data_IF_742347411137
#
_entry.id   IF_742347411137
#
_cell.length_a   1.000
_cell.length_b   1.000
_cell.length_c   1.000
_cell.angle_alpha   90.00
_cell.angle_beta   90.00
_cell.angle_gamma   90.00
#
_symmetry.space_group_name_H-M   'P 1'
#
loop_
_entity.id
_entity.type
_entity.pdbx_description
1 polymer ?
#
# COMPACT_ATOMS: atom_id res chain seq x y z
N UNK A 1 36.48 0.54 12.74
CA UNK A 1 37.75 1.28 13.85
C UNK A 1 38.29 2.22 13.18
N UNK A 2 38.96 3.07 14.23
CA UNK A 2 40.06 4.25 13.28
C UNK A 2 40.95 4.26 14.35
N UNK A 3 41.75 5.13 13.91
CA UNK A 3 43.08 5.63 14.80
C UNK A 3 43.07 6.36 15.58
N UNK A 4 43.19 6.85 17.14
CA UNK A 4 43.10 8.22 17.55
C UNK A 4 44.28 8.17 18.60
N UNK A 5 44.41 9.50 18.46
CA UNK A 5 45.78 10.02 19.06
C UNK A 5 45.16 10.73 20.21
N UNK A 6 45.56 10.29 21.56
CA UNK A 6 44.99 10.63 23.02
C UNK A 6 46.30 11.08 24.38
N UNK A 7 45.81 12.00 24.99
CA UNK A 7 47.42 12.05 25.65
C UNK A 7 47.76 14.11 25.48
N UNK A 8 48.71 14.36 26.26
CA UNK A 8 48.93 15.30 25.90
C UNK A 8 50.56 15.31 25.75
N UNK A 9 50.93 16.65 25.26
CA UNK A 9 52.77 16.63 25.51
C UNK A 9 53.66 15.64 24.57
N UNK A 10 54.33 15.00 25.69
CA UNK A 10 55.39 14.16 25.29
C UNK A 10 54.62 12.61 25.51
N UNK A 11 53.63 12.63 26.27
CA UNK A 11 52.75 11.37 26.95
C UNK A 11 51.66 11.46 25.76
N UNK A 12 51.48 11.48 24.58
CA UNK A 12 50.56 11.25 23.29
C UNK A 12 50.85 9.98 22.99
N UNK A 13 50.39 9.57 22.64
CA UNK A 13 50.27 7.62 22.51
C UNK A 13 49.06 7.40 21.17
N UNK A 14 49.58 6.49 19.96
CA UNK A 14 48.55 6.07 19.10
C UNK A 14 47.62 4.92 19.54
N UNK A 15 46.61 4.80 19.35
CA UNK A 15 45.45 4.14 19.30
C UNK A 15 44.55 3.23 18.56
N UNK A 16 43.75 2.24 18.64
CA UNK A 16 42.88 1.71 17.49
C UNK A 16 41.98 2.13 18.62
N UNK A 17 40.71 2.41 18.04
CA UNK A 17 39.35 2.55 18.53
C UNK A 17 38.49 2.22 18.14
N UNK A 18 37.08 1.98 18.65
CA UNK A 18 35.61 2.23 18.14
C UNK A 18 34.76 2.98 18.58
N UNK A 19 33.61 3.21 18.03
CA UNK A 19 32.28 3.61 18.42
C UNK A 19 31.66 2.87 18.47
N UNK A 20 30.90 2.95 19.88
CA UNK A 20 29.68 1.80 20.28
C UNK A 20 28.27 2.70 20.18
N UNK A 21 27.05 2.74 20.40
CA UNK A 21 25.98 2.65 20.56
C UNK A 21 25.80 2.67 21.70
N UNK A 22 25.95 3.18 23.04
CA UNK A 22 24.93 3.26 24.40
C UNK A 22 23.17 2.67 24.10
N UNK A 23 22.86 1.82 24.54
CA UNK A 23 21.66 1.26 24.04
C UNK A 23 20.92 2.29 25.14
N UNK A 24 19.68 2.10 24.25
CA UNK A 24 18.94 3.48 24.72
C UNK A 24 18.91 4.57 24.67
N UNK A 25 20.16 4.97 24.34
CA UNK A 25 20.40 6.78 24.04
C UNK A 25 21.08 6.95 22.63
N UNK A 26 21.35 8.27 22.45
CA UNK A 26 22.06 8.89 21.55
C UNK A 26 23.41 8.91 21.78
N UNK A 27 24.36 8.50 22.90
CA UNK A 27 25.15 8.62 23.40
C UNK A 27 25.86 7.64 22.65
N UNK A 28 27.66 7.80 22.13
CA UNK A 28 28.51 7.07 21.58
C UNK A 28 29.55 6.65 22.50
N UNK A 29 30.15 5.81 23.02
CA UNK A 29 30.94 5.44 23.84
C UNK A 29 32.34 4.50 23.07
N UNK A 30 33.36 5.49 23.19
CA UNK A 30 34.38 5.08 22.08
C UNK A 30 35.21 3.72 23.27
N UNK A 31 35.20 2.86 22.69
CA UNK A 31 36.04 1.91 23.05
C UNK A 31 37.46 1.49 22.25
N UNK A 32 38.55 1.64 23.22
CA UNK A 32 40.28 1.49 22.77
C UNK A 32 40.27 -0.49 22.64
N UNK A 33 40.47 -0.61 21.07
CA UNK A 33 40.42 -1.85 20.95
C UNK A 33 42.18 -2.39 21.08
N UNK A 34 43.33 -1.65 20.59
CA UNK A 34 44.90 -1.82 21.00
C UNK A 34 45.18 -0.14 21.01
N UNK A 35 46.09 -0.29 21.91
CA UNK A 35 47.04 1.01 22.01
C UNK A 35 48.73 0.48 21.25
N UNK A 36 48.85 0.79 20.23
CA UNK A 36 50.16 0.77 19.41
C UNK A 36 51.41 1.51 20.22
N UNK A 37 51.45 2.49 20.91
CA UNK A 37 52.70 2.96 21.14
C UNK A 37 52.46 4.65 21.13
N UNK A 38 54.01 5.28 21.72
CA UNK A 38 54.01 6.95 21.96
C UNK A 38 54.63 6.95 20.70
N UNK A 39 53.21 8.16 20.25
CA UNK A 39 53.35 9.28 19.21
C UNK A 39 54.56 9.59 18.61
N UNK A 40 55.40 10.32 19.31
CA UNK A 40 56.64 10.61 19.20
C UNK A 40 57.58 9.83 18.89
N UNK A 41 57.47 9.11 19.48
CA UNK A 41 58.51 7.74 19.23
C UNK A 41 58.23 6.83 17.71
N UNK A 42 57.32 6.65 17.44
CA UNK A 42 56.87 5.88 16.08
C UNK A 42 57.03 6.97 14.89
N UNK A 43 56.75 8.38 15.22
CA UNK A 43 57.11 9.46 13.87
C UNK A 43 58.44 9.34 13.86
N UNK A 44 59.39 9.15 14.88
CA UNK A 44 61.08 9.11 14.27
C UNK A 44 61.20 8.17 13.57
N UNK A 45 60.88 6.96 14.05
CA UNK A 45 61.12 5.62 13.41
C UNK A 45 60.26 5.51 11.73
N UNK A 46 58.94 5.83 12.02
CA UNK A 46 58.69 6.12 10.56
C UNK A 46 57.68 7.13 10.10
N UNK A 47 58.60 8.58 9.77
CA UNK A 47 57.15 9.41 9.20
C UNK A 47 55.90 9.44 8.48
N UNK A 48 55.56 8.05 7.98
CA UNK A 48 53.97 7.30 7.30
C UNK A 48 53.46 6.56 8.06
N UNK A 49 53.94 6.28 9.60
CA UNK A 49 53.09 5.89 10.42
C UNK A 49 51.60 5.68 10.22
N UNK A 50 51.31 6.66 10.86
CA UNK A 50 49.64 7.41 10.63
C UNK A 50 49.25 6.82 9.98
N UNK A 51 49.42 7.21 8.50
CA UNK A 51 48.78 6.72 6.97
C UNK A 51 48.84 5.25 6.95
N UNK A 52 50.21 4.70 7.16
CA UNK A 52 49.63 3.11 7.08
C UNK A 52 48.48 2.54 8.21
N UNK A 53 48.22 3.50 9.82
CA UNK A 53 48.22 2.78 10.11
C UNK A 53 46.64 3.12 10.44
N UNK A 54 45.75 4.34 9.30
CA UNK A 54 44.68 4.16 8.81
C UNK A 54 44.43 2.91 8.18
N UNK A 55 45.58 3.24 6.89
CA UNK A 55 44.99 2.04 6.30
C UNK A 55 45.01 0.72 6.47
N UNK A 56 45.57 0.16 7.79
CA UNK A 56 45.71 -1.64 8.34
C UNK A 56 43.82 -1.28 9.32
N UNK A 57 43.74 0.04 9.64
CA UNK A 57 42.53 0.12 10.13
C UNK A 57 41.16 -0.05 9.90
N UNK A 58 41.26 0.54 8.04
CA UNK A 58 40.28 0.31 7.49
C UNK A 58 40.36 -0.92 6.94
N UNK A 59 41.43 -1.71 6.69
CA UNK A 59 41.71 -3.24 6.19
C UNK A 59 40.95 -4.33 7.44
N UNK A 60 41.15 -3.55 8.97
CA UNK A 60 40.77 -4.49 9.89
C UNK A 60 38.96 -4.29 9.79
N UNK A 61 38.84 -3.23 9.59
CA UNK A 61 37.25 -2.91 9.76
C UNK A 61 36.45 -3.73 8.55
N UNK A 62 37.13 -3.78 7.08
CA UNK A 62 36.65 -4.90 5.93
C UNK A 62 36.47 -5.96 6.69
N UNK A 63 37.81 -6.37 6.74
CA UNK A 63 37.83 -7.66 7.65
C UNK A 63 36.66 -8.60 8.62
N UNK A 64 36.66 -7.64 9.45
CA UNK A 64 35.44 -7.80 10.72
C UNK A 64 34.32 -7.46 9.79
N UNK A 65 33.83 -7.09 8.75
CA UNK A 65 32.41 -6.59 8.32
C UNK A 65 32.32 -7.79 7.65
N UNK A 66 33.65 -8.57 6.86
CA UNK A 66 33.25 -9.99 6.01
C UNK A 66 32.57 -11.11 7.12
N UNK A 67 33.63 -11.21 8.41
CA UNK A 67 33.45 -11.98 9.15
C UNK A 67 32.09 -12.16 10.62
N UNK A 68 31.42 -10.84 10.76
CA UNK A 68 30.35 -10.47 11.08
C UNK A 68 29.49 -11.26 10.34
N UNK A 69 28.63 -12.64 10.54
CA UNK A 69 27.71 -12.98 9.75
C UNK A 69 26.65 -11.97 9.83
N UNK A 70 26.13 -11.58 8.42
CA UNK A 70 25.29 -10.18 8.52
C UNK A 70 23.91 -11.22 8.60
N UNK A 71 23.10 -11.22 9.76
CA UNK A 71 22.20 -11.67 9.77
C UNK A 71 20.96 -10.89 8.26
N UNK A 72 20.41 -12.03 7.62
CA UNK A 72 20.32 -11.44 6.63
C UNK A 72 18.51 -11.97 7.08
N UNK A 73 17.68 -10.64 6.98
CA UNK A 73 16.34 -10.07 6.69
C UNK A 73 16.07 -9.72 5.67
N UNK A 74 14.50 -10.51 5.54
CA UNK A 74 14.07 -10.54 4.04
C UNK A 74 12.47 -9.94 4.39
N UNK A 75 11.67 -9.38 3.33
CA UNK A 75 10.31 -9.53 3.78
C UNK A 75 9.74 -10.52 2.93
N UNK A 76 9.30 -11.31 3.14
CA UNK A 76 8.22 -12.47 2.19
C UNK A 76 6.67 -12.28 2.32
N UNK A 77 6.33 -11.30 2.79
CA UNK A 77 4.58 -10.95 2.43
C UNK A 77 4.00 -11.08 1.26
N UNK A 78 4.80 -10.75 0.34
CA UNK A 78 4.60 -11.36 -1.01
C UNK A 78 4.70 -12.45 -1.86
N UNK A 79 4.72 -13.62 -0.77
CA UNK A 79 4.24 -15.14 -1.11
C UNK A 79 2.43 -15.18 -1.29
N UNK A 80 1.54 -14.46 -0.23
CA UNK A 80 0.68 -13.92 -0.52
C UNK A 80 -0.05 -13.59 -2.36
N UNK A 81 0.67 -12.86 -2.69
CA UNK A 81 0.43 -12.02 -3.94
C UNK A 81 0.98 -13.30 -5.04
N UNK A 82 2.34 -13.99 -4.66
CA UNK A 82 2.83 -15.34 -5.63
C UNK A 82 1.64 -16.26 -5.63
N UNK A 83 0.92 -16.88 -4.44
CA UNK A 83 0.61 -17.72 -4.47
C UNK A 83 -0.85 -17.38 -5.57
N UNK A 84 -1.63 -15.79 -5.36
CA UNK A 84 -2.68 -15.72 -6.30
C UNK A 84 -2.05 -15.04 -7.95
N UNK A 85 -1.24 -14.90 -8.22
CA UNK A 85 -0.47 -14.59 -9.17
C UNK A 85 -0.61 -15.90 -10.21
N UNK A 86 -0.07 -17.00 -9.71
CA UNK A 86 -0.41 -18.13 -10.30
C UNK A 86 -1.47 -18.50 -10.04
N UNK A 87 -2.62 -18.48 -9.56
CA UNK A 87 -3.71 -18.77 -9.86
C UNK A 87 -4.37 -18.02 -11.13
N UNK A 88 -4.30 -16.92 -11.24
CA UNK A 88 -4.90 -16.17 -12.29
C UNK A 88 -4.17 -16.03 -13.70
N UNK A 89 -3.21 -16.72 -13.33
CA UNK A 89 -2.19 -17.12 -14.93
C UNK A 89 -2.13 -16.58 -16.07
N UNK A 90 -1.48 -15.06 -15.49
CA UNK A 90 -0.85 -14.27 -16.08
C UNK A 90 -0.08 -14.26 -17.72
N UNK A 91 0.36 -15.64 -17.61
CA UNK A 91 1.22 -15.88 -18.43
C UNK A 91 0.50 -15.76 -19.72
N UNK A 92 -0.18 -16.20 -20.25
CA UNK A 92 -0.99 -16.06 -21.24
C UNK A 92 -1.07 -15.12 -21.97
N UNK A 93 -1.30 -13.85 -21.04
CA UNK A 93 -1.73 -12.94 -21.42
C UNK A 93 -0.36 -11.98 -21.88
N UNK A 94 0.67 -11.98 -20.78
CA UNK A 94 1.65 -10.96 -20.70
C UNK A 94 3.03 -12.00 -21.45
N UNK A 95 3.39 -13.19 -21.54
CA UNK A 95 4.33 -13.55 -21.68
C UNK A 95 5.25 -14.00 -19.99
N UNK A 96 6.71 -14.67 -20.04
CA UNK A 96 6.70 -14.93 -18.71
C UNK A 96 7.65 -14.00 -18.60
N UNK A 97 8.68 -12.95 -19.54
CA UNK A 97 9.47 -11.71 -18.95
C UNK A 97 8.68 -10.89 -18.19
N UNK A 98 7.36 -10.42 -18.77
CA UNK A 98 6.40 -9.30 -18.96
C UNK A 98 5.96 -9.72 -17.61
N UNK A 99 5.77 -10.81 -17.25
CA UNK A 99 4.92 -11.43 -16.52
C UNK A 99 5.38 -11.19 -14.77
N UNK A 100 7.05 -11.55 -14.97
CA UNK A 100 8.28 -11.38 -14.04
C UNK A 100 8.46 -9.94 -13.53
N UNK A 101 8.10 -9.38 -14.35
CA UNK A 101 9.01 -7.49 -13.99
C UNK A 101 7.61 -6.94 -13.32
N UNK A 102 6.76 -7.22 -13.89
CA UNK A 102 5.31 -6.66 -13.51
C UNK A 102 4.67 -7.26 -12.02
N UNK A 103 5.30 -8.57 -11.83
CA UNK A 103 5.11 -9.18 -10.49
C UNK A 103 5.55 -8.43 -9.43
N UNK A 104 7.16 -7.81 -10.01
CA UNK A 104 7.90 -7.10 -8.91
C UNK A 104 7.09 -5.50 -8.84
N UNK A 105 6.89 -5.17 -9.91
CA UNK A 105 6.60 -3.54 -10.05
C UNK A 105 5.25 -3.39 -8.57
N UNK A 106 4.43 -4.97 -8.95
CA UNK A 106 3.43 -5.11 -8.09
C UNK A 106 3.49 -5.19 -6.50
N UNK A 107 4.49 -6.09 -6.38
CA UNK A 107 4.85 -6.34 -5.27
C UNK A 107 5.37 -4.86 -4.18
N UNK A 108 6.02 -4.52 -5.04
CA UNK A 108 6.94 -2.80 -4.63
C UNK A 108 5.62 -2.21 -4.49
N UNK A 109 4.92 -1.81 -5.31
CA UNK A 109 3.67 -0.80 -4.87
C UNK A 109 2.89 -1.02 -3.70
N UNK A 110 2.89 -2.73 -3.70
CA UNK A 110 1.69 -2.86 -2.58
C UNK A 110 2.36 -3.27 -1.36
N UNK A 111 3.51 -3.51 -1.04
CA UNK A 111 4.07 -3.65 0.29
C UNK A 111 5.07 -2.06 0.82
N UNK A 112 5.73 -1.23 -0.40
CA UNK A 112 6.25 -0.04 -0.23
C UNK A 112 5.45 1.04 -0.02
N UNK A 113 5.69 1.85 -0.07
CA UNK A 113 5.27 3.52 -0.28
C UNK A 113 4.51 3.66 -1.54
N UNK A 114 3.33 4.28 -1.48
CA UNK A 114 2.80 4.49 -2.83
C UNK A 114 3.31 5.54 -3.53
N UNK A 115 4.14 5.81 -3.77
CA UNK A 115 4.71 7.56 -3.94
C UNK A 115 6.06 7.19 -4.74
N UNK A 116 6.51 6.23 -4.63
CA UNK A 116 8.02 5.83 -5.54
C UNK A 116 7.81 4.27 -5.90
N UNK A 117 8.22 4.48 -7.16
CA UNK A 117 8.35 3.29 -8.04
C UNK A 117 9.92 2.40 -7.14
N UNK A 118 10.97 3.02 -6.92
CA UNK A 118 12.08 2.61 -6.81
C UNK A 118 12.57 2.28 -5.39
N UNK A 119 11.88 2.28 -4.26
CA UNK A 119 12.12 2.26 -3.02
C UNK A 119 12.25 0.67 -2.83
N UNK A 120 13.82 0.27 -2.55
CA UNK A 120 13.97 -1.10 -1.53
C UNK A 120 13.82 -0.13 -0.52
N UNK A 121 13.06 -0.72 0.58
CA UNK A 121 13.01 -0.39 1.84
C UNK A 121 14.38 -1.02 2.24
N UNK A 122 14.99 -0.51 3.91
CA UNK A 122 16.07 -1.13 4.11
C UNK A 122 15.95 -2.97 4.26
N UNK A 123 15.07 -2.86 4.41
CA UNK A 123 14.92 -4.46 4.24
C UNK A 123 14.33 -5.22 2.58
N UNK A 124 14.81 -5.96 2.25
CA UNK A 124 14.50 -6.54 0.49
C UNK A 124 13.71 -6.88 0.73
N UNK A 125 12.74 -7.23 -0.59
CA UNK A 125 11.64 -8.39 -0.52
C UNK A 125 12.70 -9.60 -1.07
N UNK A 126 12.45 -11.13 -0.45
CA UNK A 126 12.75 -12.24 -1.08
C UNK A 126 13.08 -12.23 -2.36
N UNK A 127 14.28 -12.72 -2.75
CA UNK A 127 13.81 -13.19 -4.11
C UNK A 127 13.25 -12.11 -4.81
N UNK A 128 12.98 -10.67 -4.85
CA UNK A 128 12.79 -9.75 -6.02
C UNK A 128 13.81 -8.84 -6.01
N UNK A 129 14.68 -8.53 -7.04
CA UNK A 129 15.08 -7.56 -7.40
C UNK A 129 14.66 -6.67 -7.81
N UNK A 130 15.79 -5.36 -7.42
CA UNK A 130 15.08 -3.87 -8.61
C UNK A 130 14.87 -3.58 -9.59
N UNK A 131 13.67 -3.36 -9.65
CA UNK A 131 13.48 -3.03 -11.36
C UNK A 131 13.81 -1.47 -12.06
N UNK A 132 14.90 -2.11 -13.11
CA UNK A 132 16.01 -0.63 -13.65
C UNK A 132 14.48 0.18 -14.12
N UNK A 133 15.32 1.53 -14.38
CA UNK A 133 14.12 2.89 -14.95
C UNK A 133 13.85 2.61 -16.39
N UNK A 134 14.45 1.79 -16.97
CA UNK A 134 14.09 1.19 -18.36
C UNK A 134 13.22 0.37 -18.29
N UNK A 135 13.28 -0.57 -17.53
CA UNK A 135 12.38 -1.39 -17.75
C UNK A 135 11.11 -1.57 -16.57
N UNK A 136 11.44 -0.25 -16.03
CA UNK A 136 9.99 0.21 -15.72
C UNK A 136 9.35 0.94 -16.69
N UNK A 137 9.29 1.93 -17.46
CA UNK A 137 9.29 2.46 -18.74
C UNK A 137 8.47 1.60 -19.81
N UNK A 138 9.58 0.80 -20.30
CA UNK A 138 9.23 -0.29 -21.29
C UNK A 138 7.60 -1.11 -20.82
N UNK A 139 7.79 -1.53 -19.55
CA UNK A 139 6.85 -2.34 -18.86
C UNK A 139 5.36 -1.37 -18.88
N UNK A 140 5.37 -0.57 -18.62
CA UNK A 140 4.49 0.59 -18.12
C UNK A 140 3.71 0.74 -19.91
N UNK A 141 4.54 0.79 -21.30
CA UNK A 141 4.47 0.81 -22.48
C UNK A 141 3.50 -0.75 -22.84
N UNK A 142 3.75 -1.74 -22.52
CA UNK A 142 3.72 -2.62 -22.80
C UNK A 142 2.11 -2.80 -22.07
N UNK A 143 1.66 -2.64 -20.67
CA UNK A 143 0.54 -2.51 -20.02
C UNK A 143 -0.80 -1.37 -21.17
N UNK A 144 -0.13 -0.78 -21.53
CA UNK A 144 -1.07 0.31 -22.44
C UNK A 144 -1.25 -0.26 -23.16
N UNK A 145 -0.62 -1.35 -24.17
CA UNK A 145 -1.45 -2.09 -24.63
C UNK A 145 -2.12 -3.35 -24.63
N UNK A 146 -2.12 -4.02 -23.82
CA UNK A 146 -2.86 -4.84 -23.25
C UNK A 146 -3.54 -4.94 -22.20
N UNK A 147 -4.12 -3.63 -21.69
CA UNK A 147 -5.11 -3.08 -20.98
C UNK A 147 -6.56 -3.65 -20.65
N UNK A 148 -6.86 -4.13 -21.87
CA UNK A 148 -8.33 -4.87 -22.54
C UNK A 148 -8.16 -6.11 -21.63
N UNK A 149 -7.23 -6.80 -22.31
CA UNK A 149 -6.77 -8.17 -22.44
C UNK A 149 -6.61 -7.88 -20.34
N UNK A 150 -5.98 -7.96 -19.84
CA UNK A 150 -5.59 -7.41 -18.14
C UNK A 150 -6.69 -7.43 -17.34
N UNK A 151 -7.94 -6.38 -18.40
CA UNK A 151 -9.39 -5.63 -17.48
C UNK A 151 -10.61 -7.29 -17.79
N UNK A 152 -10.28 -8.29 -18.83
CA UNK A 152 -11.09 -9.37 -18.91
C UNK A 152 -10.36 -10.33 -18.20
N UNK A 153 -9.01 -10.92 -18.12
CA UNK A 153 -8.58 -11.81 -17.53
C UNK A 153 -8.67 -11.97 -15.82
N UNK A 154 -8.97 -10.33 -15.04
CA UNK A 154 -9.24 -10.06 -14.04
C UNK A 154 -10.30 -10.29 -13.19
N UNK A 155 -11.32 -9.75 -14.78
CA UNK A 155 -12.78 -9.96 -14.55
C UNK A 155 -13.29 -11.71 -14.87
N UNK A 156 -12.70 -12.23 -15.61
CA UNK A 156 -13.05 -13.75 -15.41
C UNK A 156 -12.32 -14.50 -14.49
N UNK A 157 -11.32 -13.94 -14.05
CA UNK A 157 -10.79 -14.62 -12.52
C UNK A 157 -12.03 -14.66 -11.44
N UNK A 158 -12.37 -12.87 -11.70
CA UNK A 158 -12.96 -13.19 -10.09
C UNK A 158 -14.84 -13.03 -10.45
N UNK A 159 -15.45 -13.35 -11.74
CA UNK A 159 -16.54 -13.75 -11.58
C UNK A 159 -16.82 -15.73 -11.19
N UNK A 160 -15.72 -16.25 -10.76
CA UNK A 160 -15.26 -17.59 -10.84
C UNK A 160 -15.03 -17.62 -9.37
N UNK A 161 -14.80 -16.82 -8.54
CA UNK A 161 -14.24 -16.78 -7.36
C UNK A 161 -14.39 -15.69 -5.93
N UNK A 162 -15.65 -15.11 -6.70
CA UNK A 162 -16.54 -13.60 -5.84
C UNK A 162 -17.93 -14.25 -5.89
N UNK A 163 -18.71 -13.95 -5.13
CA UNK A 163 -20.30 -13.58 -5.19
C UNK A 163 -20.72 -12.62 -5.74
N UNK A 164 -20.09 -12.28 -6.63
CA UNK A 164 -20.61 -10.71 -7.42
C UNK A 164 -21.82 -10.69 -8.28
N UNK A 165 -22.89 -9.82 -7.73
CA UNK A 165 -23.57 -9.95 -8.94
C UNK A 165 -23.77 -8.78 -9.67
N UNK A 166 -24.87 -9.67 -10.80
CA UNK A 166 -24.24 -8.57 -12.23
C UNK A 166 -25.78 -7.66 -12.25
N UNK A 167 -26.40 -6.85 -11.27
CA UNK A 167 -27.60 -5.90 -11.24
C UNK A 167 -27.13 -5.10 -10.89
N UNK A 168 -26.58 -4.46 -10.15
CA UNK A 168 -25.80 -3.32 -9.76
C UNK A 168 -24.13 -2.92 -9.47
N UNK A 169 -23.58 -2.26 -9.97
CA UNK A 169 -22.38 -1.28 -10.00
C UNK A 169 -22.37 -0.30 -9.78
N UNK A 170 -21.14 0.31 -8.99
CA UNK A 170 -20.70 1.66 -8.70
C UNK A 170 -19.39 2.22 -9.61
N UNK A 171 -19.63 3.34 -9.71
CA UNK A 171 -18.62 4.18 -10.50
C UNK A 171 -18.17 5.23 -9.70
N UNK A 172 -16.67 5.36 -9.51
CA UNK A 172 -16.17 6.69 -8.73
C UNK A 172 -15.60 7.44 -9.65
N UNK A 173 -15.51 8.58 -10.07
CA UNK A 173 -14.88 9.49 -10.95
C UNK A 173 -13.92 10.49 -10.38
N UNK A 174 -12.39 10.33 -10.53
CA UNK A 174 -11.62 11.10 -9.56
C UNK A 174 -11.08 11.69 -11.05
N UNK A 175 -10.35 13.38 -10.00
CA UNK A 175 -9.62 13.96 -11.10
C UNK A 175 -7.54 13.86 -10.77
N UNK A 176 -7.53 14.01 -11.63
CA UNK A 176 -5.72 13.47 -11.31
C UNK A 176 -4.38 15.04 -11.87
N UNK A 177 -4.15 15.31 -11.55
CA UNK A 177 -2.89 16.16 -12.10
C UNK A 177 -1.67 15.44 -12.19
N UNK A 178 -1.28 15.65 -13.35
CA UNK A 178 0.50 15.41 -13.28
C UNK A 178 1.48 16.69 -13.58
N UNK A 179 2.47 17.35 -12.82
CA UNK A 179 3.17 17.77 -12.97
C UNK A 179 4.50 17.30 -13.81
N UNK A 180 4.48 18.01 -15.32
CA UNK A 180 6.22 17.51 -15.44
C UNK A 180 7.46 17.63 -15.36
N UNK A 181 6.99 19.03 -14.87
CA UNK A 181 8.49 19.61 -14.03
C UNK A 181 8.99 19.25 -12.93
N UNK A 182 7.81 18.88 -11.84
CA UNK A 182 7.88 18.49 -10.46
C UNK A 182 8.13 16.67 -10.63
N UNK A 183 7.73 16.43 -11.88
CA UNK A 183 7.58 14.62 -11.87
C UNK A 183 6.66 13.96 -11.20
N UNK A 184 5.63 15.04 -10.65
CA UNK A 184 5.06 14.00 -9.65
C UNK A 184 3.45 13.84 -10.39
N UNK A 185 2.91 12.96 -9.75
CA UNK A 185 1.20 12.39 -10.40
C UNK A 185 0.61 12.57 -8.83
N UNK A 186 -0.28 13.31 -8.95
CA UNK A 186 -1.08 13.54 -7.35
C UNK A 186 -3.20 13.47 -7.72
N UNK A 187 -3.52 12.95 -7.06
CA UNK A 187 -5.00 12.52 -7.30
C UNK A 187 -5.45 14.11 -6.56
N UNK A 188 -6.68 14.73 -7.23
CA UNK A 188 -7.17 15.86 -6.46
C UNK A 188 -8.32 15.23 -6.10
N UNK A 189 -8.99 15.42 -4.84
CA UNK A 189 -10.20 15.62 -4.84
C UNK A 189 -11.01 16.92 -5.24
N UNK A 190 -10.24 18.31 -5.80
CA UNK A 190 -10.98 19.37 -6.26
C UNK A 190 -10.01 19.76 -7.48
N UNK A 191 -11.48 20.25 -8.60
CA UNK A 191 -10.54 20.85 -9.83
C UNK A 191 -10.31 22.45 -9.04
N UNK A 192 -8.54 22.74 -8.67
CA UNK A 192 -8.20 23.86 -8.44
C UNK A 192 -7.32 24.00 -9.68
N UNK A 193 -7.96 23.48 -10.82
CA UNK A 193 -7.06 23.99 -11.98
C UNK A 193 -5.98 25.51 -11.61
N UNK A 194 -5.33 25.60 -11.04
CA UNK A 194 -3.79 26.72 -11.98
C UNK A 194 -3.29 26.34 -13.13
N UNK A 195 -3.59 26.67 -14.02
CA UNK A 195 -3.03 26.76 -15.59
C UNK A 195 -1.75 27.18 -15.55
N UNK A 196 -0.79 26.44 -15.32
CA UNK A 196 0.60 26.07 -15.49
C UNK A 196 0.78 25.89 -16.80
N UNK A 197 1.31 25.82 -17.84
CA UNK A 197 1.67 25.41 -18.53
C UNK A 197 2.46 23.87 -18.93
N UNK A 198 2.61 23.45 -18.01
CA UNK A 198 3.53 21.84 -17.87
C UNK A 198 2.78 21.22 -16.57
N UNK A 199 0.97 21.25 -16.94
CA UNK A 199 0.46 20.51 -16.12
C UNK A 199 -0.57 19.52 -16.44
N UNK A 200 -0.69 18.65 -16.71
CA UNK A 200 -1.58 17.56 -17.68
C UNK A 200 -2.58 17.84 -16.44
N UNK A 201 -4.00 17.82 -16.79
CA UNK A 201 -5.06 17.30 -16.10
C UNK A 201 -6.10 16.54 -16.26
N UNK A 202 -6.49 15.60 -16.04
CA UNK A 202 -7.38 14.34 -16.50
C UNK A 202 -8.17 13.62 -15.53
N UNK A 203 -9.74 13.07 -15.75
CA UNK A 203 -10.36 12.38 -14.91
C UNK A 203 -10.41 10.86 -15.48
N UNK A 204 -10.85 9.83 -13.87
CA UNK A 204 -10.64 8.34 -14.11
C UNK A 204 -12.19 8.28 -13.84
N UNK A 205 -13.27 7.52 -14.91
CA UNK A 205 -13.94 6.86 -13.81
C UNK A 205 -13.44 5.35 -13.79
N UNK A 206 -13.90 4.86 -12.65
CA UNK A 206 -13.08 3.66 -11.98
C UNK A 206 -14.72 2.76 -11.55
N UNK A 207 -14.74 1.45 -11.96
CA UNK A 207 -16.15 0.83 -12.06
C UNK A 207 -15.37 -0.12 -11.12
N UNK A 208 -16.82 -1.01 -10.65
CA UNK A 208 -16.18 -1.40 -9.06
C UNK A 208 -17.70 -2.00 -8.52
N UNK A 209 -17.46 -3.33 -8.08
CA UNK A 209 -18.92 -4.57 -7.40
C UNK A 209 -18.99 -3.64 -5.95
N UNK A 210 -19.90 -4.73 -5.68
CA UNK A 210 -20.59 -3.95 -4.12
C UNK A 210 -19.44 -4.09 -2.82
N UNK A 211 -18.19 -5.13 -3.25
CA UNK A 211 -16.83 -5.44 -2.77
C UNK A 211 -16.25 -4.65 -2.82
N UNK A 212 -16.38 -3.75 -3.67
CA UNK A 212 -14.85 -2.66 -3.77
C UNK A 212 -14.08 -3.15 -4.94
N UNK A 213 -14.41 -4.40 -5.63
CA UNK A 213 -13.33 -5.23 -6.44
C UNK A 213 -13.40 -4.65 -8.10
N UNK A 214 -12.80 -3.96 -8.76
CA UNK A 214 -13.07 -3.17 -9.75
C UNK A 214 -13.03 -4.14 -11.08
N UNK A 215 -14.23 -3.72 -11.98
CA UNK A 215 -15.00 -3.55 -12.76
C UNK A 215 -13.61 -3.83 -14.06
N UNK A 216 -13.83 -2.33 -14.27
CA UNK A 216 -12.93 -1.81 -15.46
C UNK A 216 -12.60 -0.21 -14.68
N UNK A 217 -11.57 0.30 -15.68
CA UNK A 217 -11.70 1.44 -15.79
C UNK A 217 -11.50 2.32 -17.11
N UNK A 218 -11.34 3.88 -17.23
CA UNK A 218 -11.40 5.00 -18.10
C UNK A 218 -10.39 5.82 -17.51
N UNK A 219 -9.42 6.47 -18.75
CA UNK A 219 -8.77 7.95 -18.47
C UNK A 219 -9.42 8.84 -19.19
N UNK A 220 -10.05 9.92 -19.14
CA UNK A 220 -10.21 11.15 -19.52
C UNK A 220 -8.78 12.25 -20.06
N UNK A 221 -7.98 12.15 -20.79
CA UNK A 221 -7.23 13.00 -20.76
C UNK A 221 -7.45 14.46 -21.42
N UNK A 222 -7.63 15.41 -21.17
CA UNK A 222 -8.45 16.80 -21.84
C UNK A 222 -9.64 16.70 -22.13
N UNK A 223 -10.29 15.54 -21.91
CA UNK A 223 -11.62 15.42 -21.88
C UNK A 223 -12.43 15.17 -20.00
N UNK A 224 -13.66 15.26 -20.27
CA UNK A 224 -14.43 14.95 -18.97
C UNK A 224 -15.40 14.01 -18.88
N UNK A 225 -15.47 13.14 -18.46
CA UNK A 225 -16.39 12.31 -18.36
C UNK A 225 -17.60 12.95 -18.25
N UNK A 226 -18.44 12.19 -19.66
CA UNK A 226 -19.96 12.47 -19.98
C UNK A 226 -20.69 11.43 -19.84
N UNK A 227 -22.39 11.76 -20.09
CA UNK A 227 -23.19 10.36 -20.07
C UNK A 227 -23.10 9.18 -20.93
N UNK A 228 -22.41 9.69 -22.46
CA UNK A 228 -22.28 9.06 -23.47
C UNK A 228 -21.23 8.08 -23.00
N UNK A 229 -20.38 7.82 -22.20
CA UNK A 229 -19.52 7.38 -22.31
C UNK A 229 -20.13 6.44 -20.65
N UNK A 230 -20.67 6.57 -20.00
CA UNK A 230 -21.27 5.50 -19.27
C UNK A 230 -21.91 4.68 -19.97
N UNK A 231 -23.19 5.33 -20.81
CA UNK A 231 -24.12 4.21 -21.69
C UNK A 231 -23.29 2.97 -22.64
N UNK A 232 -21.95 3.77 -23.47
CA UNK A 232 -21.24 2.96 -23.93
C UNK A 232 -20.73 1.57 -22.57
N UNK A 233 -20.35 1.93 -21.49
CA UNK A 233 -19.75 1.17 -20.45
C UNK A 233 -20.77 -0.01 -19.87
N UNK A 234 -22.11 0.46 -20.14
CA UNK A 234 -23.05 -0.56 -19.47
C UNK A 234 -23.28 -1.38 -20.54
N UNK A 235 -23.43 -0.94 -21.79
CA UNK A 235 -23.50 -1.89 -22.49
C UNK A 235 -22.15 -2.86 -22.77
N UNK A 236 -21.21 -2.58 -22.94
CA UNK A 236 -19.74 -3.21 -22.36
C UNK A 236 -20.13 -4.52 -21.31
N UNK A 237 -20.27 -3.90 -20.01
CA UNK A 237 -20.34 -4.50 -19.10
C UNK A 237 -21.46 -5.85 -18.72
N UNK A 238 -22.30 -5.48 -19.55
CA UNK A 238 -23.79 -5.99 -19.40
C UNK A 238 -24.22 -6.25 -17.87
N UNK A 239 -24.33 -4.76 -17.04
CA UNK A 239 -24.87 -4.43 -16.07
C UNK A 239 -26.00 -3.53 -16.11
N UNK A 240 -27.12 -3.94 -15.31
CA UNK A 240 -28.44 -3.36 -15.18
C UNK A 240 -28.55 -1.94 -15.16
N UNK A 241 -27.46 -1.80 -13.80
CA UNK A 241 -27.86 -0.35 -13.16
C UNK A 241 -26.63 -0.01 -12.62
N UNK A 242 -25.81 1.26 -12.47
CA UNK A 242 -24.70 1.85 -12.33
C UNK A 242 -25.35 3.20 -11.26
N UNK A 243 -24.69 2.97 -10.24
CA UNK A 243 -24.71 4.13 -8.82
C UNK A 243 -23.18 5.10 -8.99
N UNK A 244 -23.50 5.92 -8.73
CA UNK A 244 -22.39 7.12 -8.78
C UNK A 244 -22.08 7.13 -7.56
N UNK A 245 -20.83 7.14 -6.96
CA UNK A 245 -20.40 7.57 -5.74
C UNK A 245 -19.49 8.72 -5.56
N UNK A 246 -20.07 9.19 -5.25
CA UNK A 246 -19.40 11.12 -4.89
C UNK A 246 -18.62 11.25 -3.98
N UNK A 247 -17.08 11.84 -3.51
CA UNK A 247 -16.96 12.44 -2.25
C UNK A 247 -17.53 13.88 -2.33
N UNK A 248 -18.27 14.52 -3.22
CA UNK A 248 -18.75 15.81 -2.95
C UNK A 248 -19.75 15.80 -3.29
N UNK A 249 -20.84 16.74 -2.57
CA UNK A 249 -21.94 17.47 -3.29
C UNK A 249 -22.72 18.06 -4.60
N UNK A 250 -21.68 19.19 -4.67
CA UNK A 250 -22.03 19.44 -6.38
C UNK A 250 -21.82 18.82 -8.01
N UNK A 251 -21.44 16.96 -7.53
CA UNK A 251 -21.64 16.41 -8.53
C UNK A 251 -23.11 15.95 -8.66
N UNK A 252 -24.08 15.76 -7.49
CA UNK A 252 -25.10 15.72 -7.61
C UNK A 252 -26.12 16.12 -8.85
N UNK A 253 -26.09 16.21 -9.94
CA UNK A 253 -27.34 16.53 -10.72
C UNK A 253 -28.35 15.21 -11.24
N UNK A 254 -27.59 13.88 -11.03
CA UNK A 254 -28.13 12.36 -11.74
C UNK A 254 -29.04 11.70 -10.45
N UNK A 255 -29.78 11.13 -10.97
CA UNK A 255 -30.72 10.17 -10.56
C UNK A 255 -29.45 8.88 -9.93
N UNK A 256 -29.17 7.72 -8.98
CA UNK A 256 -28.93 6.43 -8.74
C UNK A 256 -27.64 6.91 -7.68
N UNK A 257 -27.72 7.52 -7.16
CA UNK A 257 -26.06 7.97 -6.46
C UNK A 257 -26.13 7.86 -4.81
N UNK A 258 -24.18 7.73 -4.32
CA UNK A 258 -24.48 7.85 -3.33
C UNK A 258 -23.21 9.01 -3.26
N UNK A 259 -23.70 9.51 -2.43
CA UNK A 259 -22.79 11.24 -2.30
C UNK A 259 -22.43 11.73 -0.64
N UNK A 260 -21.56 11.71 -0.45
CA UNK A 260 -21.23 12.50 0.98
C UNK A 260 -21.69 14.49 1.11
N UNK A 261 -22.41 14.47 2.22
CA UNK A 261 -23.21 15.84 2.71
C UNK A 261 -22.21 16.44 3.50
N UNK A 262 -22.21 17.91 3.91
CA UNK A 262 -21.75 18.32 5.25
C UNK A 262 -22.54 18.39 5.88
N UNK A 263 -22.66 18.33 6.91
CA UNK A 263 -24.08 18.74 8.22
C UNK A 263 -24.04 19.73 8.04
N UNK A 264 -23.14 21.01 7.81
CA UNK A 264 -24.03 22.40 7.63
C UNK A 264 -24.94 22.80 6.60
N UNK A 265 -24.93 21.98 5.51
CA UNK A 265 -25.65 21.93 4.23
C UNK A 265 -26.92 21.11 4.40
N UNK A 266 -27.48 20.81 5.37
CA UNK A 266 -28.88 19.96 5.64
C UNK A 266 -29.35 21.01 6.00
N UNK A 267 -30.81 20.56 5.74
CA UNK A 267 -31.65 21.70 6.53
C UNK A 267 -31.85 22.21 8.19
N UNK A 268 -32.43 22.54 8.70
CA UNK A 268 -32.37 23.06 9.74
C UNK A 268 -32.99 22.10 10.53
N UNK A 269 -33.93 21.49 9.85
CA UNK A 269 -35.16 20.06 10.58
C UNK A 269 -34.26 18.85 10.33
N UNK A 270 -33.80 18.51 9.69
CA UNK A 270 -32.77 17.49 9.76
C UNK A 270 -32.11 17.21 10.53
N UNK A 271 -30.79 18.60 10.81
CA UNK A 271 -30.44 18.56 11.39
C UNK A 271 -30.72 18.33 13.12
N UNK A 272 -31.99 19.44 13.77
CA UNK A 272 -32.46 18.49 14.53
C UNK A 272 -32.58 17.21 14.83
N UNK A 273 -33.36 16.61 13.77
CA UNK A 273 -33.63 15.11 13.44
C UNK A 273 -32.33 14.42 13.95
N UNK A 274 -31.11 14.55 13.17
CA UNK A 274 -29.75 14.07 13.33
C UNK A 274 -29.31 13.28 15.27
N UNK A 275 -29.54 15.38 15.70
CA UNK A 275 -29.04 14.72 16.63
C UNK A 275 -30.00 14.68 18.16
N UNK A 276 -31.07 14.22 17.57
CA UNK A 276 -31.86 13.16 18.47
C UNK A 276 -31.19 11.99 18.75
N UNK A 277 -31.28 11.50 20.10
CA UNK A 277 -30.70 10.35 20.54
C UNK A 277 -31.61 8.73 19.95
N UNK A 278 -32.91 9.16 19.29
CA UNK A 278 -33.91 7.97 19.33
C UNK A 278 -33.44 8.01 17.53
N UNK A 279 -34.09 6.39 17.28
CA UNK A 279 -33.53 5.60 16.14
C UNK A 279 -32.14 5.45 15.76
N UNK A 280 -31.41 5.26 16.41
CA UNK A 280 -30.02 4.83 16.42
C UNK A 280 -30.09 3.39 16.41
N UNK A 281 -29.47 2.61 15.53
CA UNK A 281 -29.66 1.49 15.25
C UNK A 281 -27.53 1.30 15.63
N UNK A 282 -27.58 0.58 16.41
CA UNK A 282 -26.61 0.47 17.14
C UNK A 282 -25.61 -1.01 16.33
N UNK A 283 -24.30 -0.75 16.18
CA UNK A 283 -23.61 -1.36 14.90
C UNK A 283 -23.02 -2.39 15.63
N UNK A 284 -22.12 -1.81 16.67
CA UNK A 284 -20.52 -2.32 17.06
C UNK A 284 -20.78 -1.69 18.37
N UNK A 285 -20.42 -2.81 19.66
CA UNK A 285 -20.22 -2.56 20.91
C UNK A 285 -19.16 -3.11 21.42
N UNK A 286 -18.32 -2.69 22.11
CA UNK A 286 -17.32 -3.43 22.70
C UNK A 286 -17.75 -4.14 24.00
N UNK A 287 -17.20 -5.68 23.90
CA UNK A 287 -17.51 -6.62 24.47
C UNK A 287 -17.25 -6.53 26.22
N UNK A 288 -16.41 -5.87 26.62
CA UNK A 288 -15.69 -5.53 27.51
C UNK A 288 -16.55 -4.41 28.72
N UNK A 289 -16.71 -3.39 27.48
CA UNK A 289 -17.38 -2.19 28.40
C UNK A 289 -18.60 -1.97 28.04
N UNK A 290 -19.43 -2.44 27.15
CA UNK A 290 -20.32 -2.35 26.43
C UNK A 290 -20.80 -0.87 25.85
N UNK A 291 -19.48 -0.39 25.45
CA UNK A 291 -19.37 1.08 25.21
C UNK A 291 -19.37 1.16 23.56
N UNK A 292 -20.62 1.89 23.29
CA UNK A 292 -20.94 1.68 21.28
C UNK A 292 -19.53 2.16 20.73
N UNK A 293 -19.59 1.79 19.92
CA UNK A 293 -18.31 1.74 19.03
C UNK A 293 -18.64 2.27 17.73
N UNK A 294 -19.55 1.50 17.15
CA UNK A 294 -20.65 2.18 15.46
C UNK A 294 -21.91 2.59 15.64
N UNK A 295 -22.21 3.34 15.60
CA UNK A 295 -24.06 3.73 15.18
C UNK A 295 -24.59 3.75 13.94
N UNK A 296 -25.57 3.78 13.23
CA UNK A 296 -26.12 4.83 12.48
C UNK A 296 -27.66 4.96 12.46
N UNK A 297 -28.34 6.10 11.36
CA UNK A 297 -29.35 6.28 11.17
C UNK A 297 -29.26 6.46 9.95
N UNK A 298 -31.11 6.25 10.04
CA UNK A 298 -31.53 6.78 8.62
C UNK A 298 -32.55 7.83 8.62
N UNK A 299 -32.50 9.13 7.44
CA UNK A 299 -33.77 9.50 7.64
C UNK A 299 -34.04 10.14 6.08
N UNK A 300 -35.62 9.70 6.15
CA UNK A 300 -36.00 9.87 4.70
C UNK A 300 -36.03 11.59 4.30
N UNK A 301 -35.97 12.18 3.37
CA UNK A 301 -36.08 13.52 3.56
C UNK A 301 -37.62 13.71 2.31
N UNK A 302 -37.42 13.18 1.31
CA UNK A 302 -38.34 12.78 0.46
C UNK A 302 -38.63 11.63 0.00
N UNK A 303 -39.48 11.69 -1.17
CA UNK A 303 -39.81 9.89 -1.13
C UNK A 303 -39.10 9.42 -1.98
N UNK A 304 -38.12 9.50 -2.51
CA UNK A 304 -36.54 8.81 -3.08
C UNK A 304 -35.54 8.59 -2.49
N UNK A 305 -35.18 9.98 -1.51
CA UNK A 305 -33.59 10.78 -1.05
C UNK A 305 -33.94 10.49 0.56
N UNK A 306 -32.79 9.57 0.94
CA UNK A 306 -32.59 8.77 2.12
C UNK A 306 -31.32 9.45 2.19
N UNK A 307 -31.12 9.74 3.56
CA UNK A 307 -30.12 10.49 4.64
C UNK A 307 -29.36 9.14 5.28
N UNK A 308 -28.28 7.93 4.75
CA UNK A 308 -27.48 7.53 6.02
C UNK A 308 -26.86 8.51 6.68
N UNK A 309 -26.67 8.43 8.43
CA UNK A 309 -25.51 8.84 9.26
C UNK A 309 -24.77 7.89 9.73
N UNK A 310 -23.77 7.58 9.59
CA UNK A 310 -22.99 6.88 10.49
C UNK A 310 -21.86 7.63 11.45
N UNK A 311 -21.65 6.81 12.29
CA UNK A 311 -20.79 7.43 13.58
C UNK A 311 -20.04 6.17 14.27
N UNK A 312 -18.82 6.33 14.16
CA UNK A 312 -17.59 5.85 14.47
C UNK A 312 -16.82 6.20 15.59
N UNK A 313 -16.33 5.81 16.67
CA UNK A 313 -15.73 6.34 17.83
C UNK A 313 -14.08 6.53 17.52
N UNK A 314 -13.93 5.39 16.66
CA UNK A 314 -12.87 5.42 15.82
C UNK A 314 -12.41 6.78 14.85
N UNK A 315 -13.42 7.22 14.01
CA UNK A 315 -13.35 8.23 13.56
C UNK A 315 -13.24 9.66 14.18
N UNK A 316 -14.12 9.41 15.23
CA UNK A 316 -14.73 10.42 16.22
C UNK A 316 -13.27 11.19 16.93
N UNK A 317 -12.46 10.15 17.37
CA UNK A 317 -10.60 10.69 17.86
C UNK A 317 -9.77 10.93 16.66
N UNK A 318 -10.05 9.94 15.36
CA UNK A 318 -9.45 10.58 14.19
C UNK A 318 -9.31 12.35 14.23
N UNK A 319 -11.05 12.55 13.92
CA UNK A 319 -11.21 13.60 13.56
C UNK A 319 -11.07 15.09 14.75
N UNK A 320 -10.63 14.08 16.32
CA UNK A 320 -10.66 15.38 17.61
C UNK A 320 -8.88 15.76 16.99
N UNK A 321 -8.33 14.59 16.82
CA UNK A 321 -7.17 14.62 16.25
C UNK A 321 -6.42 15.84 15.13
N UNK A 322 -7.35 15.34 13.97
CA UNK A 322 -7.15 16.29 12.80
C UNK A 322 -8.08 17.81 12.94
N UNK A 323 -8.80 18.49 14.02
CA UNK A 323 -9.44 19.36 14.36
C UNK A 323 -10.39 19.75 13.46
N UNK A 324 -10.94 18.55 12.55
CA UNK A 324 -12.13 18.91 11.60
C UNK A 324 -13.30 19.44 11.99
N UNK A 325 -13.98 19.17 13.44
CA UNK A 325 -15.54 19.64 13.58
C UNK A 325 -16.11 18.13 13.44
N UNK A 326 -15.91 17.25 12.94
CA UNK A 326 -16.88 16.11 12.02
C UNK A 326 -17.24 15.49 13.34
N UNK A 327 -16.38 15.38 14.24
CA UNK A 327 -17.11 14.41 15.70
C UNK A 327 -17.22 13.32 15.66
N UNK A 328 -16.95 12.01 14.29
CA UNK A 328 -16.64 11.21 13.73
C UNK A 328 -17.63 10.63 13.10
N UNK A 329 -18.65 11.94 12.82
CA UNK A 329 -20.35 11.82 11.81
C UNK A 329 -19.75 11.66 10.43
N UNK A 330 -20.44 10.76 9.71
CA UNK A 330 -20.50 10.64 8.03
C UNK A 330 -22.30 10.13 7.67
N UNK A 331 -22.23 11.56 6.85
CA UNK A 331 -23.19 11.84 6.32
C UNK A 331 -23.77 11.23 4.79
N UNK A 332 -23.85 10.44 4.26
CA UNK A 332 -24.44 9.90 2.95
C UNK A 332 -25.64 10.07 2.66
N UNK A 333 -25.61 10.45 1.50
CA UNK A 333 -27.16 10.79 1.08
C UNK A 333 -27.23 9.85 -0.59
N UNK A 334 -28.45 9.61 -0.91
CA UNK A 334 -28.50 8.42 -1.63
C UNK A 334 -30.44 8.46 -2.11
N UNK A 335 -30.32 8.17 -3.56
CA UNK A 335 -31.75 8.18 -3.92
C UNK A 335 -32.36 6.47 -4.36
N UNK A 336 -30.90 5.98 -3.80
CA UNK A 336 -30.77 4.52 -4.03
C UNK A 336 -32.18 3.41 -3.04
N UNK A 337 -32.88 2.40 -3.46
CA UNK A 337 -33.72 1.87 -2.75
C UNK A 337 -32.87 0.70 -2.30
N UNK A 338 -32.22 -0.01 -3.21
CA UNK A 338 -31.83 -1.72 -3.49
C UNK A 338 -30.56 -1.43 -2.55
N UNK A 339 -29.98 -0.69 -2.14
CA UNK A 339 -28.56 -1.01 -1.26
C UNK A 339 -29.53 -1.16 0.47
N UNK A 340 -28.94 -2.34 0.77
CA UNK A 340 -28.67 -2.10 2.14
C UNK A 340 -28.26 -1.00 3.36
N UNK A 341 -29.01 -0.42 3.97
CA UNK A 341 -28.26 0.61 4.64
C UNK A 341 -26.87 0.41 5.41
N UNK A 342 -26.37 -0.56 5.77
CA UNK A 342 -25.46 -1.23 6.40
C UNK A 342 -23.70 -1.25 4.84
N UNK A 343 -24.75 -1.15 3.96
CA UNK A 343 -23.74 -1.48 2.71
C UNK A 343 -22.99 0.17 1.91
N UNK A 344 -24.45 0.87 2.33
CA UNK A 344 -23.74 2.19 1.90
C UNK A 344 -22.69 2.78 2.21
N UNK A 345 -22.30 2.38 3.31
CA UNK A 345 -21.07 3.23 4.20
C UNK A 345 -19.84 2.32 3.17
N UNK A 346 -20.23 0.91 3.32
CA UNK A 346 -18.88 0.35 3.12
C UNK A 346 -18.76 0.67 1.64
N UNK A 347 -19.94 0.53 0.32
CA UNK A 347 -19.80 1.05 -1.01
C UNK A 347 -18.87 2.32 -0.91
N UNK A 348 -19.22 3.11 -0.18
CA UNK A 348 -18.73 4.88 0.58
C UNK A 348 -17.27 4.64 0.48
N UNK A 349 -16.94 3.82 1.17
CA UNK A 349 -15.39 3.63 2.24
C UNK A 349 -14.38 3.09 1.02
N UNK A 350 -14.87 2.25 -0.24
CA UNK A 350 -14.51 1.36 -1.31
C UNK A 350 -13.47 2.56 -2.48
N UNK A 351 -14.16 4.05 -2.37
CA UNK A 351 -13.94 5.01 -2.87
C UNK A 351 -12.61 5.97 -1.90
N UNK A 352 -12.37 5.35 -0.74
CA UNK A 352 -11.45 6.33 -0.03
C UNK A 352 -9.66 5.81 -0.37
N UNK A 353 -9.09 6.55 -0.36
CA UNK A 353 -7.73 6.72 -0.67
C UNK A 353 -7.50 5.77 -2.45
N UNK A 354 -8.21 5.84 -3.36
CA UNK A 354 -7.75 5.70 -4.40
C UNK A 354 -6.55 6.53 -4.89
N UNK A 355 -7.09 7.71 -5.24
CA UNK A 355 -5.76 8.75 -5.41
C UNK A 355 -4.52 8.63 -5.05
N UNK A 356 -4.79 8.48 -3.69
CA UNK A 356 -3.25 7.84 -2.77
C UNK A 356 -2.84 7.07 -3.28
N UNK A 357 -3.44 5.25 -4.03
CA UNK A 357 -2.39 4.43 -4.30
C UNK A 357 -2.06 4.81 -5.71
N UNK A 358 -2.63 5.70 -6.44
CA UNK A 358 -2.44 5.99 -8.03
C UNK A 358 -1.52 6.98 -8.03
N UNK A 359 -0.93 7.97 -7.07
CA UNK A 359 0.51 9.01 -6.73
C UNK A 359 1.96 8.11 -7.12
N UNK A 360 2.28 9.00 -7.62
CA UNK A 360 3.82 8.54 -7.90
C UNK A 360 4.58 9.74 -8.34
N UNK A 361 5.89 10.02 -7.65
CA UNK A 361 6.45 11.07 -7.86
C UNK A 361 8.12 10.51 -8.65
N UNK A 362 8.97 11.38 -9.04
CA UNK A 362 9.83 11.24 -9.41
C UNK A 362 10.37 10.38 -10.71
N UNK A 363 9.20 10.51 -11.53
CA UNK A 363 8.81 10.02 -12.66
C UNK A 363 8.18 10.41 -14.02
N UNK A 364 9.00 10.66 -14.73
CA UNK A 364 8.44 11.15 -16.56
C UNK A 364 7.81 10.39 -17.53
N UNK A 365 6.26 10.86 -16.91
CA UNK A 365 5.47 10.25 -18.22
C UNK A 365 4.96 11.02 -19.45
N UNK A 366 5.18 10.03 -20.81
CA UNK A 366 4.43 10.64 -21.53
C UNK A 366 2.52 9.87 -21.76
N UNK A 367 1.97 10.40 -21.89
CA UNK A 367 0.56 9.81 -22.49
C UNK A 367 0.22 8.39 -21.86
N UNK A 368 1.44 7.67 -22.90
CA UNK A 368 1.01 5.69 -23.01
C UNK A 368 1.74 5.66 -21.72
N UNK A 369 2.87 6.36 -21.00
CA UNK A 369 3.01 5.97 -19.98
C UNK A 369 2.19 5.71 -18.75
N UNK A 370 1.37 7.17 -18.99
CA UNK A 370 0.18 7.77 -17.09
C UNK A 370 -0.77 6.12 -17.88
N UNK A 371 -1.44 5.87 -18.78
CA UNK A 371 -2.66 4.78 -19.28
C UNK A 371 -1.73 3.41 -18.66
N UNK A 372 -0.44 2.96 -19.07
CA UNK A 372 0.26 1.45 -18.46
C UNK A 372 -0.14 2.00 -16.79
N UNK A 373 0.69 3.08 -16.33
CA UNK A 373 0.60 3.10 -14.83
C UNK A 373 -0.79 2.91 -14.15
N UNK A 374 -1.57 3.82 -14.78
CA UNK A 374 -3.12 3.33 -14.00
C UNK A 374 -3.60 2.03 -14.70
N UNK A 375 -3.25 1.29 -15.72
CA UNK A 375 -3.17 0.10 -15.87
C UNK A 375 -2.47 -1.05 -14.55
N UNK A 376 -1.27 -0.40 -14.24
CA UNK A 376 -0.58 -0.91 -13.10
C UNK A 376 -1.41 -0.74 -11.64
N UNK A 377 -1.73 0.31 -11.56
CA UNK A 377 -2.68 0.80 -10.32
C UNK A 377 -3.83 -0.40 -10.38
N UNK A 378 -4.75 -0.35 -11.16
CA UNK A 378 -5.95 -1.37 -11.53
C UNK A 378 -5.59 -2.88 -11.59
N UNK A 379 -4.72 -3.19 -11.34
CA UNK A 379 -4.30 -4.89 -10.96
C UNK A 379 -3.51 -4.74 -9.72
N UNK A 380 -2.73 -4.06 -9.31
CA UNK A 380 -2.57 -3.32 -8.05
C UNK A 380 -4.15 -3.46 -6.96
N UNK A 381 -5.10 -2.38 -7.33
CA UNK A 381 -6.39 -2.36 -7.06
C UNK A 381 -6.91 -3.79 -7.02
N UNK A 382 -7.24 -4.61 -7.60
CA UNK A 382 -7.60 -5.78 -7.84
C UNK A 382 -7.19 -6.91 -6.71
N UNK A 383 -5.80 -6.81 -6.77
CA UNK A 383 -5.24 -7.66 -5.57
C UNK A 383 -5.67 -7.50 -3.94
N UNK A 384 -5.67 -5.98 -3.95
CA UNK A 384 -5.87 -5.47 -2.29
C UNK A 384 -7.14 -5.34 -1.94
N UNK A 385 -8.37 -5.28 -3.11
CA UNK A 385 -9.63 -5.65 -2.80
C UNK A 385 -10.03 -7.21 -2.74
N UNK A 386 -9.47 -7.98 -3.40
CA UNK A 386 -9.46 -9.55 -3.44
C UNK A 386 -9.13 -9.56 -2.03
N UNK A 387 -8.00 -9.66 -1.76
CA UNK A 387 -7.82 -9.83 -0.46
C UNK A 387 -8.74 -9.16 0.96
N UNK A 388 -8.70 -8.15 0.74
CA UNK A 388 -10.21 -7.73 1.15
C UNK A 388 -11.44 -8.81 1.54
N UNK A 389 -11.99 -8.96 0.63
CA UNK A 389 -12.89 -9.92 0.69
C UNK A 389 -12.69 -11.50 0.90
N UNK A 390 -11.64 -11.47 1.05
CA UNK A 390 -11.36 -12.99 1.70
C UNK A 390 -10.74 -13.01 3.00
N UNK A 391 -10.27 -11.59 3.56
CA UNK A 391 -10.34 -11.25 4.79
C UNK A 391 -12.12 -10.76 5.82
N UNK A 392 -12.54 -10.66 4.51
CA UNK A 392 -14.00 -10.02 4.85
C UNK A 392 -15.14 -11.17 5.19
N UNK A 393 -14.64 -12.53 5.07
CA UNK A 393 -15.15 -13.47 5.07
C UNK A 393 -16.29 -13.99 3.67
N UNK A 394 -15.21 -13.30 2.45
CA UNK A 394 -15.86 -13.51 1.46
C UNK A 394 -16.79 -12.77 1.16
N UNK A 395 -16.83 -11.22 1.85
CA UNK A 395 -17.45 -9.95 1.13
C UNK A 395 -18.32 -9.71 2.70
N UNK A 396 -18.89 -10.73 3.79
CA UNK A 396 -19.66 -10.78 4.24
C UNK A 396 -19.29 -9.24 6.05
N UNK A 397 -18.00 -9.12 5.86
CA UNK A 397 -17.75 -7.87 6.60
C UNK A 397 -16.76 -6.83 5.89
N UNK A 398 -17.01 -5.27 5.92
CA UNK A 398 -15.84 -4.73 5.56
C UNK A 398 -14.72 -5.07 6.23
N UNK A 399 -13.84 -4.70 5.59
CA UNK A 399 -12.09 -4.78 5.87
C UNK A 399 -11.38 -3.71 5.48
N UNK A 400 -11.11 -2.47 6.57
CA UNK A 400 -9.95 -1.39 5.70
C UNK A 400 -8.97 -2.02 5.12
N UNK A 401 -8.76 -1.52 3.78
CA UNK A 401 -7.39 -2.05 3.15
C UNK A 401 -6.43 -2.14 3.84
N UNK A 402 -5.86 -1.31 4.65
CA UNK A 402 -4.71 -1.44 5.48
C UNK A 402 -3.86 -2.31 5.94
N UNK A 403 -5.33 -3.28 6.40
CA UNK A 403 -5.06 -4.79 6.60
C UNK A 403 -4.23 -5.98 5.90
N UNK A 404 -5.12 -6.17 4.39
CA UNK A 404 -4.16 -6.73 3.36
C UNK A 404 -2.83 -5.87 3.04
N UNK A 405 -2.82 -4.62 3.09
CA UNK A 405 -1.09 -3.78 3.16
C UNK A 405 -0.35 -4.40 4.17
N UNK A 406 -0.75 -4.29 5.44
CA UNK A 406 0.17 -4.76 6.23
C UNK A 406 0.16 -6.31 6.01
N UNK A 407 -0.34 -7.26 5.87
CA UNK A 407 -0.21 -8.36 5.62
C UNK A 407 0.50 -9.06 4.41
N UNK A 408 1.10 -7.93 3.29
CA UNK A 408 1.85 -7.90 2.39
C UNK A 408 2.94 -7.65 2.73
N UNK A 409 3.18 -6.48 3.27
CA UNK A 409 4.36 -5.39 3.79
C UNK A 409 5.53 -6.08 5.26
N UNK A 410 4.29 -6.50 5.87
CA UNK A 410 5.25 -6.65 7.34
C UNK A 410 5.81 -7.58 7.01
N UNK A 411 5.38 -9.04 7.07
CA UNK A 411 5.83 -10.31 7.25
C UNK A 411 7.29 -10.33 6.97
N UNK A 412 8.33 -10.77 8.11
CA UNK A 412 10.11 -10.84 7.81
C UNK A 412 10.45 -12.18 8.13
N UNK A 413 11.48 -12.45 7.55
CA UNK A 413 11.99 -13.83 7.69
C UNK A 413 13.18 -13.85 7.92
N UNK A 414 13.84 -13.92 9.07
CA UNK A 414 15.44 -13.89 9.29
C UNK A 414 15.81 -15.18 9.12
N UNK A 415 17.09 -15.02 9.27
CA UNK A 415 18.08 -15.93 9.12
C UNK A 415 19.61 -16.38 9.85
N UNK A 416 19.20 -17.48 9.96
CA UNK A 416 20.12 -17.30 11.28
C UNK A 416 21.29 -18.85 11.33
N UNK A 417 22.46 -18.87 10.82
CA UNK A 417 23.07 -19.64 11.41
C UNK A 417 23.70 -20.51 12.47
N UNK A 418 23.30 -21.40 12.57
CA UNK A 418 23.94 -22.37 13.93
C UNK A 418 24.75 -23.70 13.59
N UNK A 419 26.01 -23.78 13.55
CA UNK A 419 26.96 -24.15 12.91
C UNK A 419 26.76 -24.30 11.58
N UNK A 420 26.81 -25.55 10.94
CA UNK A 420 26.83 -25.60 9.43
C UNK A 420 25.18 -25.60 8.37
N UNK A 421 24.15 -25.52 9.62
CA UNK A 421 22.96 -25.20 9.29
C UNK A 421 22.04 -24.04 9.09
N UNK A 422 21.45 -23.46 8.09
CA UNK A 422 20.42 -22.31 8.11
C UNK A 422 19.05 -22.69 9.00
N UNK A 423 18.71 -21.58 10.02
CA UNK A 423 17.51 -21.78 10.34
C UNK A 423 16.70 -20.82 10.07
N UNK A 424 15.61 -20.88 9.80
CA UNK A 424 14.62 -19.24 9.52
C UNK A 424 13.66 -19.21 10.13
N UNK A 425 13.44 -17.70 10.84
CA UNK A 425 12.68 -17.27 12.04
C UNK A 425 11.88 -16.57 11.08
N UNK A 426 10.72 -16.75 10.98
CA UNK A 426 9.25 -15.64 10.73
C UNK A 426 8.99 -14.96 11.66
N UNK A 427 8.98 -13.50 11.48
CA UNK A 427 8.68 -12.76 12.20
C UNK A 427 7.80 -12.00 11.75
N UNK A 428 7.18 -10.57 12.25
CA UNK A 428 6.07 -9.83 12.50
C UNK A 428 4.53 -10.59 11.15
N UNK A 429 4.17 -11.69 11.74
CA UNK A 429 3.26 -12.40 10.68
C UNK A 429 2.04 -11.46 11.32
N UNK A 430 1.17 -10.94 10.65
CA UNK A 430 0.02 -10.48 11.15
C UNK A 430 -1.37 -11.32 11.08
N UNK A 431 -2.54 -10.92 12.00
CA UNK A 431 -3.58 -11.96 11.74
C UNK A 431 -4.16 -11.80 10.56
N UNK A 432 -3.88 -10.48 9.82
CA UNK A 432 -4.38 -10.73 8.25
C UNK A 432 -3.60 -11.55 7.67
N UNK A 433 -2.25 -11.74 8.03
CA UNK A 433 -1.09 -12.68 6.84
C UNK A 433 -1.56 -13.92 7.23
N UNK A 434 -1.73 -14.41 8.57
CA UNK A 434 -2.00 -15.80 8.74
C UNK A 434 -3.35 -16.26 8.18
N UNK A 435 -4.24 -15.22 8.42
CA UNK A 435 -5.62 -15.81 7.82
C UNK A 435 -5.36 -16.11 6.37
N UNK A 436 -4.98 -15.08 5.75
CA UNK A 436 -4.70 -15.51 3.95
C UNK A 436 -3.69 -15.91 3.39
N UNK A 437 -2.88 -16.52 4.63
CA UNK A 437 -1.81 -17.69 4.37
C UNK A 437 -3.06 -18.63 4.52
N UNK A 438 -3.71 -19.31 5.18
CA UNK A 438 -4.60 -20.36 5.17
C UNK A 438 -5.38 -20.19 3.97
N UNK A 439 -6.10 -19.74 4.17
CA UNK A 439 -7.56 -18.90 2.31
C UNK A 439 -6.44 -19.47 1.68
N UNK A 440 -5.20 -18.69 1.15
CA UNK A 440 -4.60 -19.25 -0.13
C UNK A 440 -3.98 -20.89 0.01
N UNK A 441 -3.95 -21.70 1.20
CA UNK A 441 -3.44 -22.64 0.89
C UNK A 441 -1.88 -22.50 1.00
N UNK A 442 -1.52 -21.72 1.49
CA UNK A 442 -0.01 -21.71 2.35
C UNK A 442 0.33 -22.47 3.88
N UNK A 443 1.35 -22.68 4.11
CA UNK A 443 1.82 -23.73 4.54
C UNK A 443 2.27 -22.90 6.33
N UNK A 444 2.26 -23.85 7.21
CA UNK A 444 2.58 -22.65 8.96
C UNK A 444 4.04 -22.46 8.92
N UNK A 445 4.08 -21.32 9.47
CA UNK A 445 5.17 -20.30 9.40
C UNK A 445 5.86 -20.51 10.67
N UNK A 446 6.93 -21.41 11.66
CA UNK A 446 7.11 -21.39 13.02
C UNK A 446 8.55 -20.76 12.88
N UNK A 447 9.20 -20.30 14.38
CA UNK A 447 10.20 -20.44 14.70
C UNK A 447 11.50 -22.28 14.06
N UNK A 448 12.60 -21.25 13.56
CA UNK A 448 13.46 -22.24 13.21
C UNK A 448 13.54 -23.52 12.43
N UNK A 449 12.21 -22.70 11.38
CA UNK A 449 11.92 -23.78 10.04
C UNK A 449 13.06 -23.98 9.19
N UNK A 450 13.25 -25.31 8.67
CA UNK A 450 14.17 -25.09 7.29
C UNK A 450 13.68 -24.75 6.24
N UNK A 451 14.77 -24.21 5.55
CA UNK A 451 14.38 -24.03 3.70
C UNK A 451 13.41 -24.37 3.30
N UNK A 452 13.75 -26.05 3.07
CA UNK A 452 13.14 -26.84 2.24
C UNK A 452 11.58 -26.33 2.78
N UNK A 453 10.68 -26.65 4.17
CA UNK A 453 9.84 -26.14 4.72
C UNK A 453 9.26 -24.67 4.28
N UNK A 454 10.27 -23.39 4.56
CA UNK A 454 9.74 -22.31 4.45
C UNK A 454 9.20 -22.51 2.60
N UNK A 455 9.84 -23.03 1.83
CA UNK A 455 9.84 -22.86 0.18
C UNK A 455 8.03 -23.41 0.03
N UNK A 456 8.64 -24.88 0.61
CA UNK A 456 7.08 -25.57 0.77
C UNK A 456 6.02 -24.49 1.04
N UNK A 457 5.95 -23.79 2.02
CA UNK A 457 4.88 -23.30 3.03
C UNK A 457 4.38 -21.68 2.01
N UNK A 458 5.60 -21.38 1.37
CA UNK A 458 5.55 -19.83 1.16
C UNK A 458 5.57 -20.02 -0.83
N UNK A 459 5.88 -20.80 -0.93
CA UNK A 459 6.01 -21.02 -2.43
C UNK A 459 7.35 -20.53 -2.95
N UNK A 460 7.78 -19.26 -2.46
CA UNK A 460 8.68 -18.68 -2.59
C UNK A 460 10.56 -19.29 -2.04
N UNK A 461 11.26 -19.52 -3.41
CA UNK A 461 12.60 -20.16 -3.22
C UNK A 461 13.41 -18.77 -2.33
N UNK A 462 14.50 -19.40 -1.78
CA UNK A 462 15.62 -19.16 -1.13
C UNK A 462 16.84 -19.46 -1.85
N UNK A 463 16.51 -18.39 -3.03
CA UNK A 463 18.24 -18.56 -4.24
C UNK A 463 19.22 -18.41 -3.06
N UNK A 464 20.28 -19.24 -3.63
CA UNK A 464 21.55 -18.69 -2.99
C UNK A 464 22.03 -17.34 -2.59
N UNK A 465 21.45 -16.28 -2.22
CA UNK A 465 22.07 -14.88 -1.73
C UNK A 465 22.93 -15.46 -0.86
N UNK A 466 24.15 -16.24 -0.43
CA UNK A 466 24.63 -16.70 0.84
C UNK A 466 26.17 -17.48 0.41
N UNK A 467 26.46 -17.72 -0.98
CA UNK A 467 27.19 -17.72 -1.45
C UNK A 467 28.44 -16.24 -1.67
#
# INVERSE_FOLDING_TARGET
>A
MYVAITGKGKSRVVQFCEQHRIAKTNKKKTIVVKTIGNYEALLRENPNIILELKKEAKRLTDERKKNTSKNILFRFGHSLVYSLWKEIDLKEVLGEALSKTLFSLVVYRLGSSYSTFLENRKTPFLNLESITHSDFYETLLELEKKEKDLIECFNNFFEKKTRREKDLAYYYVSSYKYNSYWKVLYGLPVSDIQGESETLNFEMALFFDSYGIPLSYRLFIKEKFSEKELEEIEKTLKISKFVLVSTQENRIQKRNFISSILFENLNSEIQKEILKETKWKIVEKDIKTNEVLEKNKIINIDNNLKLYIYWSKKRAFKDYMEKNGRSGYIYLMTDEELIEPHEISNIFQHTWNIEDKFKITDVEFSEKHLHGHFTLCYICLCIIRYFQYLLGSNGKFFVPMIYANKAISNPMIFMEKKGNELFLNPIHLTNSYLKLSKILGLGEFLQEMSIEKFEKNSGLKINNILL
#
